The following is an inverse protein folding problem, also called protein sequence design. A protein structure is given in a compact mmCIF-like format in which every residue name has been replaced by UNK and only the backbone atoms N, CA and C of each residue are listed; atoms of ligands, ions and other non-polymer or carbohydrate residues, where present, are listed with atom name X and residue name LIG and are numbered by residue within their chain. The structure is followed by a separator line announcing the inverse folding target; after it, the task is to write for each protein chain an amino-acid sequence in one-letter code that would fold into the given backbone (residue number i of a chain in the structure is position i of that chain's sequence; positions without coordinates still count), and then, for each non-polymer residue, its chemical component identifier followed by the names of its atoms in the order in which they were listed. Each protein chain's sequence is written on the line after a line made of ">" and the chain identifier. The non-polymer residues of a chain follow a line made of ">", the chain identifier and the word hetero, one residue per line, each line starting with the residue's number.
data_IF_939624343309
#
_entry.id   IF_939624343309
#
_cell.length_a   1.000
_cell.length_b   1.000
_cell.length_c   1.000
_cell.angle_alpha   90.00
_cell.angle_beta   90.00
_cell.angle_gamma   90.00
#
_symmetry.space_group_name_H-M   'P 1'
#
loop_
_entity.id
_entity.type
_entity.pdbx_description
1 polymer ?
#
# COMPACT_ATOMS: atom_id res chain seq x y z
N UNK A 1 -10.05 4.09 6.90
CA UNK A 1 -11.29 3.01 5.91
C UNK A 1 -11.74 2.53 6.71
N UNK A 2 -11.26 1.01 7.63
CA UNK A 2 -12.34 0.65 8.68
C UNK A 2 -11.62 0.77 10.13
N UNK A 3 -10.16 1.16 10.06
CA UNK A 3 -9.70 1.55 11.41
C UNK A 3 -9.68 -0.16 12.29
N UNK A 4 -10.19 -0.82 11.69
CA UNK A 4 -9.85 -1.99 12.63
C UNK A 4 -9.56 -3.35 11.89
N UNK A 5 -9.40 -3.22 11.00
CA UNK A 5 -8.13 -4.16 9.96
C UNK A 5 -8.81 -5.03 9.23
N UNK A 6 -10.18 -4.98 8.97
CA UNK A 6 -11.08 -5.85 8.24
C UNK A 6 -11.07 -5.24 6.58
N UNK A 7 -10.78 -4.32 6.23
CA UNK A 7 -10.32 -4.00 4.90
C UNK A 7 -9.24 -3.71 3.80
N UNK A 8 -8.36 -4.12 4.39
CA UNK A 8 -6.73 -3.94 3.59
C UNK A 8 -6.59 -2.87 3.11
N UNK A 9 -7.27 -1.65 3.32
CA UNK A 9 -7.23 -0.39 2.08
C UNK A 9 -5.44 0.34 2.89
N UNK A 10 -5.04 0.10 4.49
CA UNK A 10 -4.17 0.37 5.11
C UNK A 10 -2.84 -0.33 5.13
N UNK A 11 -2.75 -1.19 4.27
CA UNK A 11 -1.85 -2.39 3.82
C UNK A 11 -0.80 -1.17 3.82
N UNK A 12 0.81 -1.72 4.09
CA UNK A 12 1.84 -0.75 3.40
C UNK A 12 2.76 -2.46 3.86
N UNK A 13 4.27 -2.09 3.61
CA UNK A 13 5.07 -3.13 3.22
C UNK A 13 6.09 -2.50 4.94
N UNK A 14 6.10 -3.91 5.14
CA UNK A 14 7.11 -2.74 6.62
C UNK A 14 8.69 -4.10 6.43
N UNK A 15 9.74 -3.62 5.89
CA UNK A 15 10.85 -4.55 5.71
C UNK A 15 10.75 -5.73 4.72
N UNK A 16 9.81 -5.23 3.76
CA UNK A 16 9.14 -5.84 2.83
C UNK A 16 8.05 -7.24 2.82
N UNK A 17 7.28 -6.72 4.45
CA UNK A 17 6.23 -7.54 4.49
C UNK A 17 5.00 -6.91 4.91
N UNK A 18 3.79 -7.50 3.98
CA UNK A 18 2.54 -6.83 4.39
C UNK A 18 1.58 -6.63 5.90
N UNK A 19 2.01 -5.68 6.12
CA UNK A 19 1.17 -4.62 7.45
C UNK A 19 0.32 -3.75 7.15
N UNK A 20 -0.96 -4.14 8.14
CA UNK A 20 -2.07 -3.02 8.44
C UNK A 20 -1.78 -1.82 9.19
N UNK A 21 -1.32 -0.84 8.57
CA UNK A 21 -0.89 0.05 9.25
C UNK A 21 -1.51 0.58 10.45
N UNK A 22 -2.92 0.74 10.20
CA UNK A 22 -4.32 1.14 11.57
C UNK A 22 -4.36 0.07 12.67
N UNK A 23 -3.57 -0.61 12.44
CA UNK A 23 -3.45 -1.71 13.67
C UNK A 23 -1.49 -1.77 14.31
N UNK A 24 -0.81 -0.93 13.72
CA UNK A 24 0.50 -0.69 14.13
C UNK A 24 0.48 0.37 14.73
N UNK A 25 1.79 0.46 15.79
CA UNK A 25 2.29 1.80 16.16
C UNK A 25 3.40 1.87 15.62
N UNK A 26 3.13 3.70 15.44
CA UNK A 26 4.37 4.36 14.72
C UNK A 26 5.88 3.59 15.48
N UNK A 27 5.74 3.21 16.98
CA UNK A 27 6.79 3.26 17.33
C UNK A 27 7.25 1.91 17.36
N UNK A 28 6.30 0.77 17.12
CA UNK A 28 6.55 -0.47 16.73
C UNK A 28 7.58 -1.24 15.38
N UNK A 29 7.37 0.39 14.40
CA UNK A 29 7.84 0.26 13.20
C UNK A 29 9.32 1.74 13.28
N UNK A 30 9.96 1.87 14.17
CA UNK A 30 11.15 3.15 14.23
C UNK A 30 12.15 1.79 13.42
N UNK A 31 12.99 2.59 12.82
CA UNK A 31 14.05 1.94 12.34
C UNK A 31 13.91 1.22 11.06
N UNK A 32 12.45 0.70 10.67
CA UNK A 32 12.29 -0.11 9.69
C UNK A 32 11.84 0.66 8.42
N UNK A 33 12.35 -0.33 7.28
CA UNK A 33 12.16 0.29 6.14
C UNK A 33 10.42 0.38 5.62
N UNK A 34 10.03 1.68 5.50
CA UNK A 34 8.66 1.36 4.93
C UNK A 34 8.03 1.34 3.55
N UNK A 35 7.96 0.68 2.68
CA UNK A 35 7.02 1.07 1.51
C UNK A 35 5.71 1.21 1.24
N UNK A 36 4.94 2.27 0.84
CA UNK A 36 3.51 2.93 0.38
C UNK A 36 3.44 2.86 -1.10
N UNK A 37 2.39 2.63 -1.56
CA UNK A 37 2.11 2.93 -2.75
C UNK A 37 2.58 3.82 -3.60
N UNK A 38 3.31 5.13 -3.35
CA UNK A 38 3.97 6.28 -4.19
C UNK A 38 5.35 5.79 -3.82
N UNK A 39 5.81 4.83 -3.00
CA UNK A 39 7.38 4.36 -3.21
C UNK A 39 7.06 3.28 -4.31
N UNK A 40 6.31 2.57 -5.21
CA UNK A 40 6.57 1.61 -6.04
C UNK A 40 6.86 2.36 -7.62
N UNK A 41 6.60 3.43 -7.98
CA UNK A 41 6.73 3.73 -9.08
C UNK A 41 7.94 4.71 -8.90
N UNK A 42 8.84 4.43 -10.30
CA UNK A 42 9.90 5.14 -10.41
C UNK A 42 9.57 6.75 -11.63
N UNK A 43 9.23 7.64 -10.37
CA UNK A 43 9.12 8.95 -11.15
C UNK A 43 7.74 9.07 -11.82
N UNK A 44 7.78 9.21 -13.13
CA UNK A 44 6.60 9.17 -14.12
C UNK A 44 6.21 7.26 -14.47
N UNK A 45 7.10 6.78 -14.11
CA UNK A 45 7.03 5.06 -14.65
C UNK A 45 6.36 4.56 -13.78
N UNK A 46 5.35 4.01 -14.00
CA UNK A 46 4.77 2.95 -13.35
C UNK A 46 5.20 1.79 -12.60
N UNK A 47 4.96 1.00 -11.33
CA UNK A 47 5.70 -0.35 -11.20
C UNK A 47 4.73 -1.29 -12.29
N UNK A 48 5.28 -2.73 -12.50
CA UNK A 48 4.56 -3.43 -13.30
C UNK A 48 2.93 -3.78 -12.72
N UNK A 49 2.99 -3.84 -11.52
CA UNK A 49 1.62 -4.13 -10.88
C UNK A 49 0.56 -3.32 -11.11
N UNK A 50 1.39 -1.39 -10.72
CA UNK A 50 0.81 -0.54 -11.08
C UNK A 50 -0.17 -0.29 -12.56
N UNK A 51 0.90 -0.70 -13.71
CA UNK A 51 0.39 -0.28 -15.05
C UNK A 51 -1.07 -1.94 -15.26
N UNK A 52 -0.22 -3.10 -14.67
CA UNK A 52 -1.52 -4.09 -14.96
C UNK A 52 -2.55 -3.85 -14.55
N UNK A 53 -2.60 -3.51 -12.96
CA UNK A 53 -4.13 -2.47 -12.18
C UNK A 53 -4.78 -1.36 -13.65
N UNK A 54 -4.10 -0.25 -14.19
CA UNK A 54 -4.33 0.44 -15.24
C UNK A 54 -5.07 -0.01 -16.52
N UNK A 55 -4.11 -1.17 -17.07
CA UNK A 55 -4.60 -2.13 -18.11
C UNK A 55 -5.97 -2.66 -18.12
N UNK A 56 -5.71 -3.27 -17.11
CA UNK A 56 -6.75 -4.54 -16.77
C UNK A 56 -8.61 -3.98 -15.94
N UNK A 57 -8.37 -1.96 -15.99
CA UNK A 57 -9.55 -2.01 -14.76
C UNK A 57 -9.85 -2.30 -13.59
N UNK A 58 -8.46 -2.79 -12.89
CA UNK A 58 -8.48 -3.00 -11.49
C UNK A 58 -9.05 -1.75 -10.68
N UNK A 59 -8.91 -1.05 -10.51
CA UNK A 59 -9.32 -0.30 -10.11
C UNK A 59 -10.64 1.14 -10.84
N UNK A 60 -11.62 1.57 -9.90
CA UNK A 60 -13.06 1.81 -10.11
C UNK A 60 -12.63 3.59 -9.28
N UNK A 61 -13.27 3.64 -8.18
CA UNK A 61 -12.88 4.22 -7.21
C UNK A 61 -11.14 5.12 -6.87
N UNK A 62 -10.85 3.79 -6.44
CA UNK A 62 -9.39 4.00 -6.33
C UNK A 62 -9.06 3.65 -5.03
N UNK A 63 -10.28 4.09 -3.87
CA UNK A 63 -10.12 4.07 -2.83
C UNK A 63 -9.20 2.79 -2.19
N UNK A 64 -9.26 1.64 -2.53
CA UNK A 64 -8.83 0.16 -2.21
C UNK A 64 -7.51 -0.36 -3.21
N UNK A 65 -7.38 0.59 -3.77
CA UNK A 65 -5.86 0.49 -4.82
C UNK A 65 -4.54 0.19 -4.18
N UNK A 66 -4.49 1.82 -3.25
CA UNK A 66 -3.04 1.40 -2.67
C UNK A 66 -2.84 0.57 -1.97
N UNK A 67 -3.82 -0.40 -0.63
CA UNK A 67 -3.62 -1.16 -0.12
C UNK A 67 -3.60 -3.01 -0.74
#
# INVERSE_FOLDING_TARGET
>A
GCDMGTCGCCAVLVDGEPVLSCLTLAFEVEGKEITTVEGLADGHHLHPIQQCFADHGGSQCGFCTPG
#
